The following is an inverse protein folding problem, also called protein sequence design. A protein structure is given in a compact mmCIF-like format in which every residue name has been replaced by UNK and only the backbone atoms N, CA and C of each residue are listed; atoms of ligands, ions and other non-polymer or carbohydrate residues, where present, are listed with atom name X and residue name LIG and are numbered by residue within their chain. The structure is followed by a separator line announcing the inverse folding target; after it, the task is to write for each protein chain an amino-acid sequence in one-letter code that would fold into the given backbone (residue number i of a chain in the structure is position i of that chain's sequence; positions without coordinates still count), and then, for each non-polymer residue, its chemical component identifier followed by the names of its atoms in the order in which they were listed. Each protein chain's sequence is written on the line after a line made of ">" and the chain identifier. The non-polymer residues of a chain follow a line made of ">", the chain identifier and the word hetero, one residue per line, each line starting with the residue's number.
data_IF_288541259372
#
_entry.id   IF_288541259372
#
_cell.length_a   1.000
_cell.length_b   1.000
_cell.length_c   1.000
_cell.angle_alpha   90.00
_cell.angle_beta   90.00
_cell.angle_gamma   90.00
#
_symmetry.space_group_name_H-M   'P 1'
#
loop_
_entity.id
_entity.type
_entity.pdbx_description
1 polymer ?
#
# COMPACT_ATOMS: atom_id res chain seq x y z
N UNK A 1 15.17 5.38 2.13
CA UNK A 1 16.58 6.06 3.13
C UNK A 1 16.04 7.51 3.24
N UNK A 2 15.98 8.20 2.83
CA UNK A 2 15.84 9.62 4.11
C UNK A 2 14.45 9.45 4.84
N UNK A 3 13.49 8.84 4.73
CA UNK A 3 12.15 8.72 5.49
C UNK A 3 12.66 7.80 6.72
N UNK A 4 13.73 6.81 6.49
CA UNK A 4 14.41 5.86 7.75
C UNK A 4 14.54 7.02 8.44
N UNK A 5 15.99 7.96 8.20
CA UNK A 5 17.05 8.50 8.71
C UNK A 5 15.79 9.85 9.59
N UNK A 6 14.72 10.06 9.23
CA UNK A 6 13.75 11.43 9.90
C UNK A 6 13.21 10.36 10.75
N UNK A 7 12.78 9.20 10.66
CA UNK A 7 12.20 8.45 11.60
C UNK A 7 13.33 8.21 12.77
N UNK A 8 14.35 7.31 12.74
CA UNK A 8 15.41 7.41 13.58
C UNK A 8 16.24 8.98 14.39
N UNK A 9 15.87 9.53 13.51
CA UNK A 9 16.52 10.92 13.95
C UNK A 9 15.21 11.50 15.25
N UNK A 10 14.03 11.44 14.79
CA UNK A 10 12.78 11.55 15.71
C UNK A 10 13.30 10.93 17.13
N UNK A 11 12.77 9.95 17.05
CA UNK A 11 13.18 8.80 17.82
C UNK A 11 14.26 9.17 18.44
N UNK A 12 15.50 9.19 18.02
CA UNK A 12 16.85 9.77 18.97
C UNK A 12 16.75 10.94 19.71
N UNK A 13 15.67 11.94 18.93
CA UNK A 13 15.71 13.60 20.06
C UNK A 13 14.30 13.06 20.97
N UNK A 14 13.56 12.14 20.88
CA UNK A 14 12.80 11.87 22.07
C UNK A 14 12.99 11.06 23.23
N UNK A 15 14.41 9.96 23.12
CA UNK A 15 14.27 8.99 23.96
C UNK A 15 15.89 10.27 24.38
N UNK A 16 16.11 11.32 23.81
CA UNK A 16 17.84 12.23 24.54
C UNK A 16 18.45 11.30 23.83
N UNK A 17 19.63 12.35 23.31
CA UNK A 17 20.54 12.11 22.43
C UNK A 17 21.54 11.24 22.95
N UNK A 18 21.91 11.08 24.55
CA UNK A 18 22.52 10.19 24.91
C UNK A 18 22.19 8.73 25.26
N UNK A 19 21.17 8.18 24.62
CA UNK A 19 20.23 6.99 24.75
C UNK A 19 21.57 5.81 23.81
N UNK A 20 21.93 4.83 24.82
CA UNK A 20 22.39 3.89 24.16
C UNK A 20 21.76 2.62 23.66
N UNK A 21 20.13 3.16 23.38
CA UNK A 21 19.34 1.67 23.15
C UNK A 21 19.41 1.66 21.55
N UNK A 22 18.93 0.60 21.33
CA UNK A 22 19.04 0.01 19.77
C UNK A 22 17.39 0.56 19.18
N UNK A 23 17.59 1.17 18.06
CA UNK A 23 16.21 1.27 17.41
C UNK A 23 15.86 0.62 16.61
N UNK A 24 14.55 0.18 16.13
CA UNK A 24 14.27 -1.18 15.64
C UNK A 24 13.11 -0.65 14.82
N UNK A 25 12.58 -1.07 13.36
CA UNK A 25 11.55 -0.84 12.27
C UNK A 25 11.17 -1.89 12.17
N UNK A 26 9.78 -1.84 12.89
CA UNK A 26 8.61 -2.98 11.86
C UNK A 26 8.22 -3.12 10.74
N UNK A 27 8.23 -4.13 9.66
CA UNK A 27 7.83 -4.00 8.76
C UNK A 27 7.27 -5.85 8.14
N UNK A 28 6.64 -5.58 6.85
CA UNK A 28 6.45 -7.21 6.40
C UNK A 28 7.66 -8.03 5.61
N UNK A 29 7.75 -9.02 5.67
CA UNK A 29 8.33 -9.49 4.90
C UNK A 29 8.67 -9.82 3.49
N UNK A 30 7.78 -8.60 2.41
CA UNK A 30 7.69 -8.34 1.25
C UNK A 30 8.26 -7.13 1.12
N UNK A 31 8.73 -6.42 2.07
CA UNK A 31 9.33 -4.94 1.49
C UNK A 31 10.28 -4.77 0.86
N UNK A 32 10.18 -4.02 0.19
CA UNK A 32 11.91 -3.62 -0.86
C UNK A 32 12.89 -3.49 -0.33
N UNK A 33 14.04 -4.34 -1.01
CA UNK A 33 15.54 -4.34 -0.99
C UNK A 33 16.06 -3.36 0.23
N UNK A 34 15.36 -1.92 -0.48
CA UNK A 34 16.00 -0.63 0.15
C UNK A 34 15.18 -0.05 1.64
N UNK A 35 14.33 -1.19 2.00
CA UNK A 35 14.74 -0.86 3.69
C UNK A 35 15.38 -2.07 4.40
N UNK A 36 15.51 -3.45 4.21
CA UNK A 36 16.70 -4.14 4.23
C UNK A 36 18.16 -3.04 4.47
N UNK A 37 18.84 -2.42 3.05
CA UNK A 37 19.56 -1.35 2.77
C UNK A 37 19.55 -0.57 4.29
N UNK A 38 18.24 0.07 4.64
CA UNK A 38 18.43 1.07 5.65
C UNK A 38 18.80 0.85 6.77
N UNK A 39 17.97 -0.81 6.96
CA UNK A 39 18.31 -1.16 8.69
C UNK A 39 19.59 -1.52 8.30
N UNK A 40 20.59 -1.88 7.87
CA UNK A 40 21.95 -2.81 7.68
C UNK A 40 22.98 -1.31 7.60
N UNK A 41 22.81 -0.49 7.06
CA UNK A 41 23.42 0.84 6.53
C UNK A 41 23.21 2.00 7.94
N UNK A 42 21.95 2.05 8.76
CA UNK A 42 21.89 3.07 10.18
C UNK A 42 21.47 2.06 11.04
N UNK A 43 22.42 0.89 11.07
CA UNK A 43 21.83 -0.02 12.23
C UNK A 43 20.81 0.33 13.26
N UNK A 44 19.94 0.14 12.48
CA UNK A 44 18.27 0.12 12.73
C UNK A 44 18.80 -1.65 12.74
N UNK A 45 17.94 -2.37 13.91
CA UNK A 45 16.79 -4.18 14.01
C UNK A 45 15.48 -3.63 12.75
N UNK A 46 15.73 -4.77 11.69
CA UNK A 46 14.79 -5.22 11.09
C UNK A 46 13.42 -6.17 11.72
N UNK A 47 12.67 -5.92 12.20
CA UNK A 47 11.48 -6.52 12.74
C UNK A 47 10.08 -6.94 11.36
N UNK A 48 10.41 -8.13 10.80
CA UNK A 48 9.93 -8.60 10.16
C UNK A 48 8.74 -9.52 10.20
N UNK A 49 7.48 -9.16 9.72
CA UNK A 49 6.34 -10.12 9.92
C UNK A 49 6.67 -11.40 8.79
N UNK A 50 6.61 -12.51 9.17
CA UNK A 50 6.54 -13.39 7.77
C UNK A 50 5.67 -13.70 7.20
N UNK A 51 5.92 -13.83 6.12
CA UNK A 51 4.39 -14.48 5.58
C UNK A 51 3.78 -15.86 6.06
N UNK A 52 3.02 -15.95 6.37
CA UNK A 52 2.62 -17.38 6.76
C UNK A 52 1.16 -17.80 6.69
N UNK A 53 1.00 -18.85 5.64
CA UNK A 53 -0.89 -19.40 5.78
C UNK A 53 -1.24 -18.56 4.63
N UNK A 54 -2.18 -17.76 4.42
CA UNK A 54 -2.78 -17.23 4.43
C UNK A 54 -2.69 -15.57 4.30
N UNK A 55 -1.62 -15.47 5.18
CA UNK A 55 -1.45 -13.62 5.67
C UNK A 55 0.26 -13.50 4.51
N UNK A 56 -0.43 -13.20 3.61
CA UNK A 56 0.49 -12.65 2.42
C UNK A 56 1.64 -11.50 2.06
N UNK A 57 0.80 -10.41 3.23
CA UNK A 57 1.21 -9.00 3.90
C UNK A 57 1.03 -8.58 5.23
N UNK A 58 2.14 -6.96 5.36
CA UNK A 58 1.77 -6.80 7.06
C UNK A 58 -0.08 -6.78 7.11
N UNK A 59 -0.05 -7.26 8.51
CA UNK A 59 -1.44 -7.09 9.14
C UNK A 59 -1.41 -5.69 10.21
N UNK A 60 -2.32 -5.50 10.60
CA UNK A 60 -2.45 -4.34 11.65
C UNK A 60 -1.93 -5.07 12.79
N UNK A 61 -2.40 -5.91 13.21
CA UNK A 61 -2.27 -6.94 14.52
C UNK A 61 -0.64 -7.32 14.77
N UNK A 62 0.07 -7.92 13.81
CA UNK A 62 1.07 -8.44 13.45
C UNK A 62 1.97 -6.99 13.54
N UNK A 63 1.97 -5.86 13.02
CA UNK A 63 2.46 -4.71 13.58
C UNK A 63 2.61 -4.41 14.72
N UNK A 64 1.61 -4.12 15.22
CA UNK A 64 1.43 -3.50 17.38
C UNK A 64 1.99 -4.57 17.61
N UNK A 65 1.80 -5.93 17.77
CA UNK A 65 2.63 -7.35 18.44
C UNK A 65 4.10 -7.00 18.07
N UNK A 66 4.65 -6.60 17.26
CA UNK A 66 6.02 -6.15 17.19
C UNK A 66 6.85 -4.59 17.26
N UNK A 67 5.79 -3.77 17.61
CA UNK A 67 5.98 -2.97 18.44
C UNK A 67 6.51 -2.78 19.84
N UNK A 68 7.46 -1.71 20.10
CA UNK A 68 8.19 -1.05 21.68
C UNK A 68 8.47 -0.19 21.44
N UNK A 69 8.91 0.81 22.93
CA UNK A 69 9.76 1.82 22.95
C UNK A 69 10.77 1.95 22.16
N UNK A 70 11.30 1.26 21.71
CA UNK A 70 12.39 1.36 20.40
C UNK A 70 12.21 1.56 19.23
N UNK A 71 10.87 1.20 18.63
CA UNK A 71 10.38 1.21 17.61
C UNK A 71 10.44 2.71 16.80
N UNK A 72 11.33 3.02 16.06
CA UNK A 72 10.99 4.42 15.16
C UNK A 72 9.74 4.04 13.97
N UNK A 73 9.26 3.36 13.91
CA UNK A 73 8.23 3.68 12.89
C UNK A 73 7.95 1.85 12.22
N UNK A 74 6.47 1.77 12.08
CA UNK A 74 6.02 0.72 10.80
C UNK A 74 6.11 0.96 9.15
N UNK A 75 6.56 0.22 8.40
CA UNK A 75 6.40 0.50 7.08
C UNK A 75 5.15 -0.16 6.55
N UNK A 76 4.43 0.51 5.98
CA UNK A 76 3.37 -0.27 5.47
C UNK A 76 3.63 -0.19 3.52
N UNK A 77 3.12 -1.21 3.03
CA UNK A 77 3.35 -0.95 1.50
C UNK A 77 2.01 -0.82 0.76
N UNK A 78 2.22 -0.11 -0.28
CA UNK A 78 1.21 0.29 -1.40
C UNK A 78 1.51 0.20 -2.16
N UNK A 79 1.23 -1.67 -2.65
CA UNK A 79 1.61 -2.01 -4.29
C UNK A 79 3.09 -3.03 -4.38
N UNK A 80 2.36 -3.94 -3.45
CA UNK A 80 3.90 -4.66 -3.24
C UNK A 80 4.68 -5.37 -4.45
N UNK A 81 6.04 -5.32 -4.08
CA UNK A 81 6.23 -5.86 -5.51
C UNK A 81 6.64 -7.17 -5.65
N UNK A 82 6.06 -8.19 -4.86
CA UNK A 82 5.34 -9.82 -5.32
C UNK A 82 4.44 -9.73 -5.89
N UNK A 83 3.58 -8.75 -5.37
CA UNK A 83 2.09 -9.55 -5.77
C UNK A 83 1.22 -8.59 -5.79
N UNK A 84 2.09 -6.86 -6.28
CA UNK A 84 0.96 -5.85 -6.72
C UNK A 84 -0.18 -5.53 -4.97
N UNK A 85 -0.02 -6.50 -4.48
CA UNK A 85 -1.19 -6.22 -3.11
C UNK A 85 -0.79 -5.03 -2.19
N UNK A 86 -1.75 -4.35 -1.94
CA UNK A 86 -1.87 -2.96 -0.56
C UNK A 86 -2.20 -3.66 0.43
N UNK A 87 -0.94 -3.00 1.41
CA UNK A 87 -1.59 -3.38 2.81
C UNK A 87 -2.92 -2.26 3.61
N UNK A 88 -3.30 -2.58 4.50
CA UNK A 88 -4.40 -1.91 5.44
C UNK A 88 -3.99 -0.91 5.79
N UNK A 89 -3.62 -0.24 5.46
CA UNK A 89 -3.00 1.37 5.88
C UNK A 89 -3.59 1.93 7.00
N UNK A 90 -5.05 2.15 7.14
CA UNK A 90 -6.09 2.95 7.89
C UNK A 90 -6.00 1.55 8.76
N UNK A 91 -6.28 0.53 8.56
CA UNK A 91 -6.19 -0.29 10.27
C UNK A 91 -4.79 0.16 10.90
N UNK A 92 -3.74 -0.58 9.88
CA UNK A 92 -2.21 -0.50 10.54
C UNK A 92 -2.26 0.86 11.43
N UNK A 93 -2.72 1.95 10.66
CA UNK A 93 -2.75 3.19 11.43
C UNK A 93 -3.69 3.57 12.93
N UNK A 94 -4.94 3.07 12.75
CA UNK A 94 -5.89 3.11 13.90
C UNK A 94 -5.40 2.22 15.23
N UNK A 95 -4.52 0.90 14.57
CA UNK A 95 -4.24 0.21 15.93
C UNK A 95 -2.64 0.81 16.44
N UNK A 96 -1.89 1.61 15.26
CA UNK A 96 -0.95 1.99 16.15
C UNK A 96 -1.52 3.37 16.96
N UNK A 97 -2.82 3.88 16.82
CA UNK A 97 -3.29 5.06 18.06
C UNK A 97 -3.50 4.21 19.04
N UNK A 98 -4.30 3.53 18.60
CA UNK A 98 -4.83 2.94 19.82
C UNK A 98 -3.93 1.91 20.72
N UNK A 99 -2.57 1.88 20.47
CA UNK A 99 -1.19 1.24 20.96
C UNK A 99 -0.68 2.70 21.78
N UNK A 100 -0.44 3.60 21.18
CA UNK A 100 -0.25 5.39 21.98
C UNK A 100 -1.07 5.57 22.72
N UNK A 101 -2.45 5.41 22.81
CA UNK A 101 -3.30 5.79 23.94
C UNK A 101 -2.76 4.68 25.05
N UNK A 102 -2.62 3.27 25.07
CA UNK A 102 -2.33 2.19 25.71
C UNK A 102 -1.24 2.20 26.58
N UNK A 103 0.33 2.71 25.82
CA UNK A 103 1.42 2.83 26.15
C UNK A 103 1.91 4.24 26.36
N UNK A 104 1.63 5.38 25.90
CA UNK A 104 2.06 6.82 25.28
C UNK A 104 3.47 6.55 24.54
N UNK A 105 3.73 5.69 23.71
CA UNK A 105 4.47 5.56 22.35
C UNK A 105 3.66 5.62 20.87
N UNK A 106 4.61 6.87 20.33
CA UNK A 106 4.24 7.80 19.59
C UNK A 106 5.07 6.87 18.71
N UNK A 107 4.36 6.21 17.71
CA UNK A 107 5.08 5.25 16.64
C UNK A 107 4.85 5.40 15.74
N UNK A 108 5.15 6.20 14.61
CA UNK A 108 4.76 6.81 13.53
C UNK A 108 4.48 5.54 12.22
N UNK A 109 3.76 6.16 11.49
CA UNK A 109 3.44 4.68 10.00
C UNK A 109 4.14 5.29 9.21
N UNK A 110 4.75 4.72 7.41
CA UNK A 110 5.63 5.20 6.69
C UNK A 110 4.63 4.55 5.77
N UNK A 111 4.08 5.21 4.49
CA UNK A 111 3.45 4.19 3.79
C UNK A 111 4.27 4.25 2.28
N UNK A 112 5.19 3.00 2.18
CA UNK A 112 5.91 2.71 1.00
C UNK A 112 5.00 2.94 -0.28
N UNK A 113 4.84 3.87 -0.56
CA UNK A 113 3.91 3.71 -2.04
C UNK A 113 4.77 3.98 -3.07
N UNK A 114 6.22 3.15 -3.84
CA UNK A 114 6.78 3.96 -4.83
C UNK A 114 6.36 3.35 -5.89
N UNK A 115 5.41 2.82 -6.49
CA UNK A 115 4.55 2.20 -7.36
C UNK A 115 2.94 2.55 -6.75
N UNK A 116 2.55 2.24 -5.68
CA UNK A 116 1.34 2.50 -5.26
C UNK A 116 0.86 3.66 -5.21
N UNK A 117 1.54 4.50 -5.02
CA UNK A 117 1.31 5.95 -4.74
C UNK A 117 0.56 6.99 -5.76
N UNK A 118 1.19 6.26 -7.44
CA UNK A 118 0.79 6.72 -8.29
C UNK A 118 -0.31 6.56 -9.08
N UNK A 119 -0.91 5.02 -8.62
CA UNK A 119 -1.64 4.37 -9.05
C UNK A 119 -3.09 4.66 -8.47
N UNK A 120 -2.94 3.77 -7.25
CA UNK A 120 -4.26 4.03 -5.90
C UNK A 120 -4.90 5.26 -6.15
N UNK A 121 -4.65 5.97 -6.20
CA UNK A 121 -5.80 7.33 -6.56
C UNK A 121 -6.45 7.52 -7.51
N UNK A 122 -6.46 6.37 -8.26
CA UNK A 122 -6.40 6.55 -10.01
C UNK A 122 -7.60 5.86 -10.42
N UNK A 123 -7.51 4.63 -9.73
CA UNK A 123 -7.53 3.01 -10.73
C UNK A 123 -8.37 1.84 -10.04
N UNK A 124 -9.37 2.73 -9.39
CA UNK A 124 -10.51 1.61 -8.96
C UNK A 124 -11.56 0.91 -10.34
N UNK A 125 -11.64 2.13 -11.01
CA UNK A 125 -12.54 1.60 -12.12
C UNK A 125 -11.94 0.63 -13.74
N UNK A 126 -10.54 1.22 -13.46
CA UNK A 126 -9.82 0.08 -14.39
C UNK A 126 -9.68 -1.34 -13.55
N UNK A 127 -9.56 -1.35 -12.37
CA UNK A 127 -9.61 -2.50 -11.83
C UNK A 127 -10.84 -3.41 -12.14
N UNK A 128 -12.14 -2.99 -11.24
CA UNK A 128 -13.26 -3.31 -11.83
C UNK A 128 -13.38 -3.69 -12.91
N UNK A 129 -13.22 -3.18 -13.96
CA UNK A 129 -12.98 -3.20 -15.15
C UNK A 129 -12.71 -4.98 -15.81
N UNK A 130 -11.22 -5.00 -15.11
CA UNK A 130 -10.61 -6.35 -15.92
C UNK A 130 -11.21 -7.15 -14.88
N UNK A 131 -12.11 -7.95 -13.60
CA UNK A 131 -12.51 -8.35 -13.26
C UNK A 131 -13.51 -8.87 -14.11
N UNK A 132 -13.99 -8.23 -15.00
CA UNK A 132 -15.03 -7.96 -16.01
C UNK A 132 -14.78 -8.70 -17.60
N UNK A 133 -13.46 -8.33 -17.67
CA UNK A 133 -12.35 -8.92 -18.87
C UNK A 133 -12.00 -8.40 -19.37
N UNK A 134 -12.25 -7.12 -18.91
CA UNK A 134 -12.32 -5.60 -20.08
C UNK A 134 -11.01 -5.25 -19.66
N UNK A 135 -9.79 -4.70 -20.48
CA UNK A 135 -8.37 -4.55 -20.49
C UNK A 135 -8.47 -2.69 -20.84
N UNK A 136 -8.41 -1.91 -19.71
CA UNK A 136 -8.71 -0.78 -20.19
C UNK A 136 -7.50 0.07 -19.12
N UNK A 137 -6.53 0.41 -19.51
CA UNK A 137 -5.29 1.18 -18.59
C UNK A 137 -5.86 2.17 -18.17
N UNK A 138 -5.48 2.63 -17.19
CA UNK A 138 -5.18 3.86 -16.51
C UNK A 138 -4.22 4.85 -16.11
N UNK A 139 -3.82 5.83 -17.00
CA UNK A 139 -3.05 6.19 -16.57
C UNK A 139 -2.94 8.11 -16.04
N UNK A 140 -1.58 8.27 -15.31
CA UNK A 140 -1.76 9.74 -15.05
C UNK A 140 -1.04 10.76 -16.65
N UNK A 141 -1.39 12.08 -16.34
CA UNK A 141 -0.72 12.80 -17.64
C UNK A 141 0.95 13.45 -17.51
N UNK A 142 1.53 13.93 -18.19
CA UNK A 142 2.68 14.31 -17.74
C UNK A 142 2.99 15.53 -17.51
N UNK A 143 4.02 15.63 -16.84
CA UNK A 143 4.99 16.79 -15.54
C UNK A 143 3.96 18.05 -15.74
N UNK A 144 3.04 18.19 -16.56
CA UNK A 144 2.65 19.55 -16.48
C UNK A 144 0.83 19.47 -16.07
N UNK A 145 0.19 18.00 -16.40
CA UNK A 145 -1.05 17.79 -15.58
C UNK A 145 -1.18 16.75 -15.18
N UNK A 146 0.18 16.50 -13.76
CA UNK A 146 -0.31 15.24 -13.34
C UNK A 146 -1.54 15.37 -12.57
N UNK A 147 -2.41 16.25 -12.55
CA UNK A 147 -3.56 16.02 -11.05
C UNK A 147 -4.95 15.64 -12.53
N UNK A 148 -4.50 15.25 -13.87
CA UNK A 148 -5.64 14.20 -14.48
C UNK A 148 -4.99 12.59 -14.22
N UNK A 149 -6.19 11.96 -14.41
CA UNK A 149 -5.46 10.53 -15.02
C UNK A 149 -7.34 10.65 -15.88
N UNK A 150 -6.65 9.47 -16.82
CA UNK A 150 -7.36 9.20 -17.78
C UNK A 150 -7.90 7.70 -17.81
N UNK A 151 -8.58 6.97 -18.17
CA UNK A 151 -8.93 5.70 -19.02
C UNK A 151 -8.75 5.69 -20.39
N UNK A 152 -8.07 4.68 -21.18
CA UNK A 152 -7.55 4.92 -22.51
C UNK A 152 -8.43 3.10 -23.03
N UNK A 153 -9.60 4.15 -23.31
CA UNK A 153 -10.33 2.25 -24.17
C UNK A 153 -9.74 2.83 -26.00
N UNK A 154 -9.50 2.00 -26.38
CA UNK A 154 -9.23 1.63 -27.88
C UNK A 154 -9.81 1.20 -28.85
N UNK A 155 -10.57 1.45 -29.98
CA UNK A 155 -11.62 0.84 -29.97
C UNK A 155 -11.15 0.59 -31.40
N UNK A 156 -10.94 -0.99 -32.13
CA UNK A 156 -10.53 -1.03 -33.36
C UNK A 156 -10.83 -2.28 -33.93
N UNK A 157 -10.96 -2.28 -35.31
CA UNK A 157 -11.16 -2.94 -35.80
C UNK A 157 -11.78 -4.73 -35.28
N UNK A 158 -13.01 -5.26 -35.47
CA UNK A 158 -13.19 -6.00 -34.28
C UNK A 158 -14.36 -5.93 -33.06
N UNK A 159 -14.09 -4.30 -32.50
CA UNK A 159 -14.84 -3.32 -31.26
C UNK A 159 -16.07 -3.49 -31.92
N UNK A 160 -17.35 -4.08 -31.85
CA UNK A 160 -18.84 -3.73 -32.30
C UNK A 160 -19.24 -3.33 -31.63
N UNK A 161 -20.71 -2.99 -32.35
CA UNK A 161 -21.62 -1.92 -30.78
C UNK A 161 -21.91 -2.52 -29.91
N UNK A 162 -22.48 -4.20 -30.24
CA UNK A 162 -22.50 -4.91 -29.16
C UNK A 162 -21.35 -5.53 -27.76
N UNK A 163 -20.47 -4.80 -28.17
CA UNK A 163 -18.77 -4.85 -27.05
C UNK A 163 -18.93 -3.61 -26.19
N UNK A 164 -19.83 -2.40 -27.54
CA UNK A 164 -19.55 -0.87 -26.55
C UNK A 164 -20.58 -1.07 -25.74
N UNK A 165 -21.64 -1.34 -26.28
CA UNK A 165 -23.03 -1.73 -25.18
C UNK A 165 -22.71 -2.26 -23.83
N UNK A 166 -22.17 -3.71 -23.97
CA UNK A 166 -21.66 -4.05 -22.64
C UNK A 166 -20.46 -3.85 -22.00
N UNK A 167 -19.29 -2.88 -22.84
CA UNK A 167 -18.62 -2.04 -21.93
C UNK A 167 -19.41 -1.06 -21.07
N UNK A 168 -20.50 -0.08 -21.56
CA UNK A 168 -21.11 1.02 -20.88
C UNK A 168 -21.98 0.15 -19.77
N UNK A 169 -22.50 -0.61 -20.44
CA UNK A 169 -23.48 -1.49 -19.09
C UNK A 169 -22.38 -1.75 -17.96
N UNK A 170 -21.41 -2.53 -18.26
CA UNK A 170 -20.65 -2.56 -16.78
C UNK A 170 -20.08 -1.12 -16.19
N UNK A 171 -19.99 -0.38 -17.03
CA UNK A 171 -19.24 1.26 -16.53
C UNK A 171 -20.49 1.35 -15.41
N UNK A 172 -21.69 1.34 -16.20
CA UNK A 172 -22.99 1.89 -15.54
C UNK A 172 -23.45 1.35 -14.20
N UNK A 173 -23.03 -0.40 -14.00
CA UNK A 173 -23.16 -1.11 -13.53
C UNK A 173 -22.09 -0.84 -12.10
N UNK A 174 -20.87 -0.34 -12.36
CA UNK A 174 -19.49 -0.46 -11.15
C UNK A 174 -19.58 1.20 -10.78
N UNK A 175 -19.93 2.38 -11.54
CA UNK A 175 -19.32 3.74 -11.56
C UNK A 175 -20.31 4.27 -10.08
N UNK A 176 -21.73 3.69 -9.80
CA UNK A 176 -22.48 3.89 -8.52
C UNK A 176 -21.91 3.32 -7.49
N UNK A 177 -21.33 1.97 -7.65
CA UNK A 177 -20.56 1.04 -6.39
C UNK A 177 -19.41 1.78 -5.86
N UNK A 178 -18.08 2.10 -7.24
CA UNK A 178 -17.53 2.85 -6.99
C UNK A 178 -17.51 4.15 -6.24
N UNK A 179 -18.63 4.91 -6.54
CA UNK A 179 -18.88 6.06 -5.97
C UNK A 179 -19.08 5.86 -5.00
N UNK A 180 -20.12 5.23 -4.53
CA UNK A 180 -20.78 5.11 -2.55
C UNK A 180 -19.47 4.56 -2.05
N UNK A 181 -18.63 4.45 -2.57
CA UNK A 181 -16.97 3.73 -1.36
C UNK A 181 -16.60 4.76 -0.92
N UNK A 182 -16.60 4.49 0.60
CA UNK A 182 -15.64 5.40 1.50
C UNK A 182 -14.06 5.86 1.31
N UNK A 183 -13.73 4.21 0.64
CA UNK A 183 -12.26 4.30 0.02
C UNK A 183 -11.97 2.84 -0.77
N UNK A 184 -11.00 3.14 -1.36
CA UNK A 184 -10.15 1.87 -1.92
C UNK A 184 -10.61 0.78 -1.28
N UNK A 185 -11.47 -0.56 -1.86
CA UNK A 185 -11.73 -1.46 -1.52
C UNK A 185 -10.65 -2.72 -2.13
N UNK A 186 -9.90 -3.64 -1.52
CA UNK A 186 -9.27 -4.61 -1.74
C UNK A 186 -9.75 -5.95 -1.30
N UNK A 187 -10.34 -6.29 -1.66
CA UNK A 187 -10.76 -7.82 -2.09
C UNK A 187 -9.71 -8.96 -2.27
N UNK A 188 -8.66 -9.93 -1.17
CA UNK A 188 -8.34 -10.92 -2.07
C UNK A 188 -8.70 -11.92 -2.72
N UNK A 189 -9.67 -11.92 -3.45
CA UNK A 189 -10.47 -13.30 -3.66
C UNK A 189 -10.90 -13.38 -5.30
N UNK A 190 -10.16 -12.36 -6.31
CA UNK A 190 -10.41 -11.85 -7.30
C UNK A 190 -9.28 -12.26 -8.70
N UNK A 191 -8.05 -12.92 -7.68
CA UNK A 191 -6.52 -13.35 -8.21
C UNK A 191 -6.93 -14.48 -8.44
N UNK A 192 -7.63 -14.46 -9.55
CA UNK A 192 -7.39 -16.34 -10.48
C UNK A 192 -7.93 -15.67 -12.15
N UNK A 193 -6.89 -15.74 -12.55
CA UNK A 193 -6.51 -15.84 -14.17
C UNK A 193 -5.30 -15.25 -14.43
N UNK A 194 -4.44 -16.32 -15.22
CA UNK A 194 -4.79 -17.39 -15.79
C UNK A 194 -3.34 -18.72 -15.79
N UNK A 195 -3.55 -19.84 -15.42
CA UNK A 195 -2.40 -20.84 -15.75
C UNK A 195 -2.26 -20.69 -17.52
N UNK A 196 -1.25 -20.59 -17.45
CA UNK A 196 -0.18 -21.18 -18.86
C UNK A 196 -0.01 -22.74 -18.98
#
# INVERSE_FOLDING_TARGET
>A
MLAGMALKRRWAVSRGRTSTDRPNLVMGVNVQVCWDKFCNYWEVEPRLVPMDGDRFHLSAQEAVARCDENTIGVVAILDSTFDGSYEPVAEIAAALDDLQERTGWNIPLHVDGASGAMVAPFLDVSRRLRERGWLVPAYTFPQNRPDLAVLRIVVRNGFSHDLADLLLDDLDRLLPELAAQSGPQHRPEAASAFHH
#
